data_IF_830872892238
#
_entry.id   IF_830872892238
#
_cell.length_a   1.000
_cell.length_b   1.000
_cell.length_c   1.000
_cell.angle_alpha   90.00
_cell.angle_beta   90.00
_cell.angle_gamma   90.00
#
_symmetry.space_group_name_H-M   'P 1'
#
loop_
_entity.id
_entity.type
_entity.pdbx_description
1 polymer ?
#
# COMPACT_ATOMS: atom_id res chain seq x y z
N UNK A 1 0.36 23.74 14.24
CA UNK A 1 0.44 22.51 14.02
C UNK A 1 1.11 21.29 14.73
N UNK A 2 0.07 20.37 15.16
CA UNK A 2 0.55 18.70 15.59
C UNK A 2 1.96 18.33 15.08
N UNK A 3 3.28 18.34 16.08
CA UNK A 3 4.47 18.13 15.84
C UNK A 3 4.57 17.07 15.14
N UNK A 4 3.43 15.68 15.85
CA UNK A 4 3.57 14.64 15.70
C UNK A 4 3.27 14.13 13.90
N UNK A 5 2.30 14.67 13.66
CA UNK A 5 1.83 15.09 12.28
C UNK A 5 2.72 15.49 11.14
N UNK A 6 3.64 16.52 11.29
CA UNK A 6 4.76 16.59 10.48
C UNK A 6 5.27 15.48 10.84
N UNK A 7 5.87 15.13 11.39
CA UNK A 7 6.72 13.92 11.36
C UNK A 7 6.39 12.71 10.60
N UNK A 8 5.03 12.57 10.38
CA UNK A 8 4.28 11.43 9.86
C UNK A 8 4.39 11.83 8.51
N UNK A 9 3.88 13.14 7.88
CA UNK A 9 3.92 13.37 6.99
C UNK A 9 5.76 13.29 5.95
N UNK A 10 6.11 13.67 6.63
CA UNK A 10 7.50 13.26 6.18
C UNK A 10 8.24 11.89 6.18
N UNK A 11 7.71 10.69 6.85
CA UNK A 11 7.88 9.84 7.14
C UNK A 11 6.96 9.02 5.52
N UNK A 12 5.86 9.78 5.19
CA UNK A 12 5.21 8.79 3.80
C UNK A 12 5.95 9.24 2.69
N UNK A 13 6.11 8.15 2.52
CA UNK A 13 6.76 8.09 1.03
C UNK A 13 5.66 8.75 -0.51
N UNK A 14 6.51 9.38 -1.38
CA UNK A 14 5.98 10.60 -2.40
C UNK A 14 5.25 9.62 -3.10
N UNK A 15 5.33 8.50 -3.63
CA UNK A 15 4.64 7.81 -4.55
C UNK A 15 4.52 6.80 -3.95
N UNK A 16 3.19 5.63 -4.14
CA UNK A 16 2.59 4.60 -3.55
C UNK A 16 2.00 3.84 -5.17
N UNK A 17 1.74 2.73 -4.80
CA UNK A 17 1.34 1.78 -5.86
C UNK A 17 -0.29 1.49 -5.83
N UNK A 18 -1.15 1.61 -6.44
CA UNK A 18 -2.28 1.66 -6.01
C UNK A 18 -2.71 -0.06 -6.01
N UNK A 19 -2.62 -0.49 -4.84
CA UNK A 19 -2.81 -1.63 -4.21
C UNK A 19 -4.34 -2.26 -4.06
N UNK A 20 -4.73 -3.41 -4.45
CA UNK A 20 -6.37 -3.69 -4.64
C UNK A 20 -6.06 -4.53 -4.20
N UNK A 21 -7.12 -5.46 -2.67
CA UNK A 21 -7.20 -6.49 -2.48
C UNK A 21 -7.43 -7.74 -3.55
N UNK A 22 -6.78 -8.77 -3.47
CA UNK A 22 -7.03 -9.93 -5.03
C UNK A 22 -5.76 -9.88 -6.00
N UNK A 23 -5.37 -8.74 -6.08
CA UNK A 23 -4.43 -8.64 -6.75
C UNK A 23 -3.45 -9.56 -6.96
N UNK A 24 -2.75 -10.26 -7.76
CA UNK A 24 -0.79 -10.91 -7.30
C UNK A 24 -0.08 -9.76 -7.69
N UNK A 25 0.97 -9.49 -6.60
CA UNK A 25 1.76 -8.71 -6.85
C UNK A 25 3.12 -9.00 -6.41
N UNK A 26 4.80 -8.42 -6.84
CA UNK A 26 5.70 -9.08 -6.08
C UNK A 26 6.26 -7.59 -5.69
N UNK A 27 6.62 -7.94 -4.45
CA UNK A 27 7.30 -7.26 -3.24
C UNK A 27 8.45 -7.28 -3.51
N UNK A 28 9.07 -6.45 -3.80
CA UNK A 28 10.85 -6.27 -3.46
C UNK A 28 11.10 -5.73 -2.06
N UNK A 29 11.68 -6.45 -1.03
CA UNK A 29 11.64 -6.10 0.02
C UNK A 29 13.40 -6.00 0.24
N UNK A 30 14.13 -5.40 0.71
CA UNK A 30 15.40 -5.27 1.02
C UNK A 30 15.75 -5.78 2.55
N UNK A 31 16.52 -6.59 2.01
CA UNK A 31 16.90 -7.15 3.63
C UNK A 31 18.84 -6.85 3.98
N UNK A 32 19.19 -6.78 5.46
CA UNK A 32 20.42 -6.66 5.78
C UNK A 32 20.91 -8.06 6.16
N UNK A 33 22.02 -8.09 5.27
CA UNK A 33 22.41 -9.68 6.47
C UNK A 33 23.88 -8.95 6.53
N UNK A 34 24.48 -8.69 7.93
CA UNK A 34 25.47 -8.35 8.39
C UNK A 34 25.73 -6.80 7.30
N UNK A 35 27.26 -6.56 6.43
CA UNK A 35 27.31 -5.68 5.72
C UNK A 35 26.84 -5.77 4.43
N UNK A 36 25.56 -6.46 4.01
CA UNK A 36 25.22 -7.13 2.82
C UNK A 36 23.91 -6.69 2.70
N UNK A 37 23.47 -6.22 1.85
CA UNK A 37 22.16 -5.44 1.43
C UNK A 37 21.53 -6.70 0.68
N UNK A 38 20.79 -7.27 0.22
CA UNK A 38 20.16 -7.61 -0.72
C UNK A 38 18.25 -7.79 -0.87
N UNK A 39 18.21 -7.65 -2.39
CA UNK A 39 16.22 -7.15 -2.21
C UNK A 39 15.93 -9.13 -2.51
N UNK A 40 14.98 -9.32 -1.51
CA UNK A 40 14.00 -10.27 -1.83
C UNK A 40 13.23 -10.37 -2.35
N UNK A 41 12.16 -11.03 -3.70
CA UNK A 41 10.90 -10.66 -3.57
C UNK A 41 10.11 -11.98 -3.28
N UNK A 42 9.19 -10.98 -2.83
CA UNK A 42 7.57 -12.04 -2.40
C UNK A 42 6.94 -11.53 -3.06
N UNK A 43 6.39 -12.60 -4.33
CA UNK A 43 4.88 -12.75 -4.50
C UNK A 43 4.00 -13.01 -3.78
N UNK A 44 2.59 -12.62 -4.36
CA UNK A 44 1.52 -13.59 -3.58
C UNK A 44 0.46 -12.67 -3.84
N UNK A 45 -0.47 -13.10 -3.45
CA UNK A 45 -1.71 -12.04 -3.63
C UNK A 45 -2.33 -11.29 -2.24
N UNK A 46 -2.76 -10.21 -2.51
CA UNK A 46 -3.04 -9.51 -1.18
C UNK A 46 -4.39 -9.69 -0.75
N UNK A 47 -4.53 -10.10 0.05
CA UNK A 47 -5.82 -10.50 1.31
C UNK A 47 -6.32 -9.54 1.85
N UNK A 48 -5.61 -8.40 2.67
CA UNK A 48 -5.86 -7.41 3.31
C UNK A 48 -5.29 -6.04 2.91
N UNK A 49 -5.46 -5.15 3.08
CA UNK A 49 -4.96 -3.94 3.26
C UNK A 49 -5.71 -2.89 4.50
N UNK A 50 -5.12 -2.87 5.65
CA UNK A 50 -5.51 -1.70 6.81
C UNK A 50 -4.78 -0.94 6.97
N UNK A 51 -5.32 0.04 7.92
CA UNK A 51 -4.58 1.63 8.18
C UNK A 51 -4.62 2.25 7.30
N UNK A 52 -4.28 3.78 7.71
CA UNK A 52 -4.39 5.08 6.98
C UNK A 52 -2.61 5.61 7.55
N UNK A 53 -2.33 6.51 6.30
CA UNK A 53 -1.20 7.57 6.66
C UNK A 53 0.21 6.18 6.52
N UNK A 54 0.99 6.76 7.23
CA UNK A 54 2.44 6.42 7.80
C UNK A 54 1.88 4.75 8.33
N UNK A 55 0.62 3.96 9.16
CA UNK A 55 1.03 3.09 9.60
C UNK A 55 0.05 1.83 8.78
N UNK A 56 -0.63 2.20 7.64
CA UNK A 56 -0.85 1.75 6.21
C UNK A 56 0.05 -0.02 5.73
N UNK A 57 -0.86 -0.82 5.81
CA UNK A 57 -0.63 -1.82 5.61
C UNK A 57 -1.00 -3.18 4.84
N UNK A 58 -0.38 -3.61 4.24
CA UNK A 58 -0.63 -4.93 3.67
C UNK A 58 -0.58 -6.53 3.37
N UNK A 59 -0.67 -7.09 3.41
CA UNK A 59 -0.91 -8.53 3.54
C UNK A 59 -1.01 -9.31 2.53
N UNK A 60 -0.18 -10.05 1.84
CA UNK A 60 0.15 -10.80 1.21
C UNK A 60 -0.01 -12.19 1.47
N UNK A 61 -0.23 -13.44 0.82
CA UNK A 61 -0.48 -14.61 1.14
C UNK A 61 0.38 -15.10 -0.04
N UNK A 62 1.17 -16.21 -0.26
CA UNK A 62 1.86 -16.96 -1.23
C UNK A 62 1.43 -18.49 -0.98
N UNK A 63 1.45 -19.37 -1.63
CA UNK A 63 1.69 -20.95 -1.31
C UNK A 63 3.15 -21.60 -1.32
N UNK A 64 4.15 -21.90 -0.43
CA UNK A 64 5.26 -22.29 -0.94
C UNK A 64 5.20 -23.83 -0.25
N UNK A 65 5.54 -24.73 -1.08
CA UNK A 65 5.96 -26.24 -0.96
C UNK A 65 5.01 -26.71 -0.17
N UNK A 66 3.42 -26.05 -0.69
CA UNK A 66 2.29 -26.59 -0.09
C UNK A 66 1.94 -26.06 1.04
N UNK A 67 2.67 -25.07 1.98
CA UNK A 67 2.73 -24.29 3.05
C UNK A 67 2.01 -23.04 2.25
N UNK A 68 0.59 -22.45 3.32
CA UNK A 68 0.47 -21.07 3.02
C UNK A 68 1.13 -20.03 3.93
N UNK A 69 2.15 -19.18 2.94
CA UNK A 69 2.89 -18.40 4.16
C UNK A 69 2.04 -16.83 3.77
N UNK A 70 1.81 -16.04 4.84
CA UNK A 70 1.62 -14.73 4.92
C UNK A 70 2.73 -14.27 5.59
N UNK A 71 3.01 -12.73 4.70
CA UNK A 71 3.85 -11.76 5.21
C UNK A 71 2.88 -9.97 4.74
N UNK A 72 2.99 -9.37 6.29
CA UNK A 72 2.07 -8.50 6.25
C UNK A 72 3.81 -6.79 6.01
N UNK A 73 3.09 -6.23 4.90
CA UNK A 73 4.25 -5.02 4.49
C UNK A 73 3.49 -3.95 5.26
N UNK A 74 4.64 -2.53 5.49
CA UNK A 74 4.25 -1.57 5.72
C UNK A 74 4.14 -1.20 4.87
N UNK A 75 3.34 -0.19 4.23
CA UNK A 75 3.23 0.45 2.44
C UNK A 75 4.55 2.08 2.61
N UNK A 76 4.52 2.26 3.83
CA UNK A 76 5.74 3.75 3.63
C UNK A 76 6.67 2.91 3.90
N UNK A 77 7.11 1.82 4.24
CA UNK A 77 8.52 0.69 4.97
C UNK A 77 9.65 1.69 3.92
N UNK A 78 10.50 1.82 4.60
CA UNK A 78 11.92 1.79 3.57
C UNK A 78 12.36 0.39 3.00
N UNK A 79 11.98 -0.41 3.88
CA UNK A 79 12.47 -1.81 3.43
C UNK A 79 11.62 -2.40 2.36
N UNK A 80 10.40 -1.94 1.86
CA UNK A 80 10.03 -1.97 0.69
C UNK A 80 10.60 -1.32 -0.51
N UNK A 81 11.22 -1.33 -1.34
CA UNK A 81 11.36 -0.94 -1.89
C UNK A 81 10.71 -0.65 -2.97
N UNK A 82 9.52 -1.36 -4.12
CA UNK A 82 9.08 -1.55 -5.01
C UNK A 82 8.24 -2.63 -5.03
N UNK A 83 6.58 -2.14 -5.54
CA UNK A 83 5.85 -2.99 -5.43
C UNK A 83 4.93 -3.15 -7.27
N UNK A 84 4.93 -4.12 -7.96
CA UNK A 84 4.80 -4.41 -9.00
C UNK A 84 3.58 -5.40 -8.96
N UNK A 85 2.20 -4.70 -9.93
CA UNK A 85 1.38 -5.69 -10.15
C UNK A 85 1.81 -6.39 -10.76
N UNK A 86 1.24 -7.76 -10.99
CA UNK A 86 1.23 -8.92 -11.93
C UNK A 86 0.40 -9.46 -12.50
N UNK A 87 -0.47 -8.94 -11.85
CA UNK A 87 -1.98 -9.87 -12.39
C UNK A 87 -3.49 -9.25 -11.39
N UNK A 88 -4.30 -8.70 -12.30
CA UNK A 88 -5.39 -8.04 -11.53
C UNK A 88 -6.67 -9.13 -11.58
N UNK A 89 -6.84 -9.39 -9.92
CA UNK A 89 -7.56 -10.46 -9.10
C UNK A 89 -9.00 -9.98 -9.14
N UNK A 90 -10.12 -10.65 -9.47
CA UNK A 90 -11.47 -10.29 -9.16
C UNK A 90 -11.66 -10.26 -7.54
N UNK A 91 -12.44 -9.65 -6.71
CA UNK A 91 -12.61 -9.73 -5.43
C UNK A 91 -13.22 -8.98 -5.34
N UNK A 92 -14.78 -9.49 -4.30
CA UNK A 92 -15.92 -8.63 -4.31
C UNK A 92 -15.58 -8.41 -2.62
N UNK A 93 -14.46 -9.17 -1.62
CA UNK A 93 -14.50 -8.61 -0.32
C UNK A 93 -13.31 -7.94 0.14
N UNK A 94 -13.60 -6.92 1.40
CA UNK A 94 -12.45 -6.69 1.45
C UNK A 94 -11.29 -6.98 2.18
N UNK A 95 -11.11 -8.42 2.90
CA UNK A 95 -10.64 -9.25 3.44
C UNK A 95 -10.64 -10.72 2.95
N UNK A 96 -9.96 -11.61 2.11
CA UNK A 96 -9.98 -12.56 1.86
C UNK A 96 -9.23 -13.72 2.23
N UNK A 97 -9.29 -14.04 3.97
CA UNK A 97 -9.38 -15.10 4.73
C UNK A 97 -9.95 -16.54 4.56
N UNK A 98 -10.91 -16.42 3.53
CA UNK A 98 -11.17 -17.98 3.17
C UNK A 98 -10.16 -18.50 1.65
N UNK A 99 -9.33 -17.65 1.38
CA UNK A 99 -8.31 -18.54 1.37
C UNK A 99 -7.27 -19.48 1.88
N UNK A 100 -7.43 -18.90 2.77
CA UNK A 100 -6.63 -19.52 3.78
C UNK A 100 -6.84 -21.18 4.08
N UNK A 101 -8.58 -21.62 3.74
CA UNK A 101 -8.97 -22.78 3.73
C UNK A 101 -8.67 -23.75 2.52
N UNK A 102 -8.06 -22.91 1.11
CA UNK A 102 -8.48 -23.62 0.20
C UNK A 102 -7.05 -24.03 -0.46
N UNK A 103 -7.17 -24.71 -1.19
CA UNK A 103 -5.65 -25.04 -1.59
C UNK A 103 -5.56 -25.63 -3.26
N UNK A 104 -5.11 -25.76 -4.07
CA UNK A 104 -4.83 -25.70 -5.43
C UNK A 104 -5.41 -24.68 -6.52
N UNK A 105 -5.97 -25.05 -7.55
CA UNK A 105 -6.58 -23.96 -8.25
C UNK A 105 -7.60 -22.76 -7.43
N UNK A 106 -8.12 -23.25 -6.48
CA UNK A 106 -9.47 -22.51 -5.80
C UNK A 106 -8.76 -21.19 -4.21
N UNK A 107 -7.24 -21.39 -4.41
CA UNK A 107 -6.63 -20.55 -3.57
C UNK A 107 -5.96 -19.59 -4.12
N UNK A 108 -6.21 -19.57 -5.69
CA UNK A 108 -5.88 -18.27 -6.62
C UNK A 108 -7.41 -17.03 -7.14
N UNK A 109 -7.04 -16.34 -7.04
CA UNK A 109 -8.33 -15.34 -7.04
C UNK A 109 -8.30 -15.46 -8.65
N UNK A 110 -9.83 -15.43 -9.25
CA UNK A 110 -10.32 -15.70 -10.60
C UNK A 110 -9.71 -13.98 -10.83
N UNK A 111 -8.83 -13.71 -12.21
CA UNK A 111 -8.94 -12.88 -13.04
C UNK A 111 -9.49 -12.20 -13.74
N UNK A 112 -9.49 -10.68 -13.60
CA UNK A 112 -10.60 -9.72 -14.49
C UNK A 112 -9.93 -9.11 -15.77
N UNK A 113 -10.51 -10.00 -16.32
CA UNK A 113 -10.87 -10.02 -17.82
C UNK A 113 -10.84 -8.58 -18.42
N UNK A 114 -9.95 -8.12 -19.02
CA UNK A 114 -10.16 -6.76 -19.90
C UNK A 114 -9.47 -5.72 -18.64
N UNK A 115 -9.24 -6.33 -17.86
CA UNK A 115 -8.20 -5.27 -16.88
C UNK A 115 -6.27 -5.30 -17.05
N UNK A 116 -6.56 -3.64 -17.51
CA UNK A 116 -4.73 -3.83 -17.60
C UNK A 116 -3.84 -4.01 -16.18
N UNK A 117 -2.78 -3.96 -16.50
CA UNK A 117 -1.75 -3.58 -15.00
C UNK A 117 -1.55 -2.69 -15.11
N UNK A 118 -2.39 -1.04 -14.90
CA UNK A 118 -1.60 -0.29 -14.55
C UNK A 118 -0.53 -0.18 -13.10
N UNK A 119 0.44 -0.15 -13.37
CA UNK A 119 1.38 0.26 -12.24
C UNK A 119 0.95 1.82 -11.81
N UNK A 120 -0.08 2.17 -11.02
CA UNK A 120 -0.66 3.87 -11.54
C UNK A 120 0.09 4.21 -10.21
N UNK A 121 1.00 4.82 -9.99
CA UNK A 121 1.42 5.62 -8.43
C UNK A 121 0.88 6.49 -8.51
N UNK A 122 0.05 6.59 -7.04
CA UNK A 122 -0.73 7.37 -6.43
C UNK A 122 0.81 8.32 -5.57
N UNK A 123 0.90 10.04 -6.52
CA UNK A 123 1.25 10.56 -5.69
C UNK A 123 0.74 11.28 -4.32
N UNK A 124 1.50 10.92 -3.31
CA UNK A 124 1.08 11.17 -1.71
C UNK A 124 0.72 12.50 -1.32
N UNK A 125 2.50 12.93 -1.42
CA UNK A 125 2.24 14.40 -1.07
C UNK A 125 2.46 15.38 -1.73
N UNK A 126 2.11 15.19 -2.87
CA UNK A 126 1.03 16.68 -3.93
C UNK A 126 -0.58 16.86 -2.73
N UNK A 127 -0.83 15.94 -3.30
CA UNK A 127 -2.70 15.88 -2.53
C UNK A 127 -2.47 16.62 -1.04
N UNK A 128 -1.76 15.93 -0.64
CA UNK A 128 -1.77 17.21 0.95
C UNK A 128 -1.25 18.17 1.39
N UNK A 129 -0.36 18.66 0.29
CA UNK A 129 0.31 19.73 0.07
C UNK A 129 -0.97 20.74 -0.43
N UNK A 130 -2.22 20.29 -1.41
CA UNK A 130 -3.19 21.07 -1.41
C UNK A 130 -4.04 21.40 -0.46
N UNK A 131 -4.42 20.09 0.46
CA UNK A 131 -5.52 20.25 1.28
C UNK A 131 -4.98 21.38 2.36
N UNK A 132 -3.31 21.76 2.65
CA UNK A 132 -2.82 22.11 3.57
C UNK A 132 -2.83 23.76 2.69
N UNK A 133 -2.94 24.03 2.18
CA UNK A 133 -3.03 25.55 0.99
C UNK A 133 -4.43 25.91 1.28
N UNK A 134 -4.94 24.99 0.89
CA UNK A 134 -6.31 24.86 0.79
C UNK A 134 -6.92 25.91 2.63
N UNK A 135 -6.45 25.26 3.63
CA UNK A 135 -6.91 25.11 4.71
C UNK A 135 -6.25 26.44 5.53
N UNK A 136 -4.84 26.89 4.71
CA UNK A 136 -4.33 27.98 5.02
C UNK A 136 -5.10 29.17 4.52
N UNK A 137 -5.49 29.09 3.45
CA UNK A 137 -6.08 30.18 2.81
C UNK A 137 -7.14 30.27 3.40
N UNK A 138 -8.21 29.57 4.06
CA UNK A 138 -9.77 29.93 4.33
C UNK A 138 -9.52 30.51 5.82
N UNK A 139 -8.19 29.79 7.10
CA UNK A 139 -7.98 30.67 8.01
C UNK A 139 -7.64 32.05 7.85
N UNK A 140 -6.88 32.29 6.80
CA UNK A 140 -6.62 33.80 6.74
C UNK A 140 -7.63 34.68 5.88
N UNK A 141 -8.74 34.45 5.61
CA UNK A 141 -10.02 34.77 4.55
C UNK A 141 -10.43 35.31 6.34
N UNK A 142 -11.33 34.33 7.16
CA UNK A 142 -12.09 34.39 8.75
C UNK A 142 -11.04 35.45 9.45
N UNK A 143 -9.70 35.55 9.18
CA UNK A 143 -9.08 36.47 10.31
C UNK A 143 -9.18 37.57 9.35
N UNK A 144 -9.26 37.60 8.48
CA UNK A 144 -9.85 39.52 7.70
C UNK A 144 -10.79 39.58 7.86
N UNK A 145 -12.16 38.94 7.54
CA UNK A 145 -13.61 39.21 8.34
C UNK A 145 -13.82 39.88 9.42
N UNK A 146 -12.98 39.29 10.53
CA UNK A 146 -12.80 39.45 11.95
C UNK A 146 -12.39 41.15 12.04
N UNK A 147 -11.46 41.51 11.60
CA UNK A 147 -11.11 43.00 11.65
C UNK A 147 -11.15 44.16 11.43
N UNK A 148 -12.35 44.02 10.22
CA UNK A 148 -13.13 45.07 10.34
C UNK A 148 -14.25 45.31 11.03
#
# INVERSE_FOLDING_TARGET
MDIIKSIEHEQLKNTIPDLKVGNTVRVHVKIKEGNKERIQVFEGIIIKKQGGGVNATFTVRKISYGVGVEKTFLIHSPLVEKVEGVRVGKARRAKLYYLRERTGKASKTKEMVGARIENKEIVVKEDLAEEQVAEATETVAETSEKAE
#
